data_IF_228402512423
#
_entry.id   IF_228402512423
#
_cell.length_a   1.000
_cell.length_b   1.000
_cell.length_c   1.000
_cell.angle_alpha   90.00
_cell.angle_beta   90.00
_cell.angle_gamma   90.00
#
_symmetry.space_group_name_H-M   'P 1'
#
loop_
_entity.id
_entity.type
_entity.pdbx_description
1 polymer ?
#
# COMPACT_ATOMS: atom_id res chain seq x y z
N UNK A 1 3.60 -22.58 -22.74
CA UNK A 1 3.25 -20.99 -22.90
C UNK A 1 3.91 -20.00 -21.73
N UNK A 2 4.75 -19.34 -21.82
CA UNK A 2 5.26 -18.60 -20.33
C UNK A 2 4.43 -17.04 -20.39
N UNK A 3 3.73 -17.25 -19.08
CA UNK A 3 2.75 -15.47 -19.10
C UNK A 3 3.80 -14.78 -18.18
N UNK A 4 4.14 -13.89 -19.45
CA UNK A 4 5.22 -12.59 -18.85
C UNK A 4 4.68 -11.43 -19.36
N UNK A 5 3.71 -10.52 -18.61
CA UNK A 5 3.09 -9.03 -19.04
C UNK A 5 4.84 -8.52 -18.80
N UNK A 6 5.11 -8.15 -19.70
CA UNK A 6 6.12 -6.38 -20.12
C UNK A 6 4.96 -5.85 -19.99
N UNK A 7 4.82 -4.84 -19.12
CA UNK A 7 4.03 -3.80 -18.71
C UNK A 7 4.75 -2.97 -17.73
N UNK A 8 4.49 -1.44 -18.14
CA UNK A 8 5.65 -0.55 -16.68
C UNK A 8 4.83 -0.54 -15.90
N UNK A 9 5.43 -1.63 -14.57
CA UNK A 9 5.29 -1.20 -12.99
C UNK A 9 4.27 -0.74 -12.06
N UNK A 10 3.44 0.49 -12.74
CA UNK A 10 2.44 1.49 -12.43
C UNK A 10 1.19 1.12 -12.51
N UNK A 11 0.77 -0.40 -13.28
CA UNK A 11 -0.26 -0.90 -12.97
C UNK A 11 -0.23 -2.18 -12.83
N UNK A 12 -0.25 -2.02 -11.90
CA UNK A 12 -0.50 -3.10 -10.66
C UNK A 12 -1.87 -3.81 -11.41
N UNK A 13 -2.11 -4.88 -11.73
CA UNK A 13 -3.17 -5.83 -12.04
C UNK A 13 -3.98 -5.81 -11.05
N UNK A 14 -5.03 -5.11 -10.69
CA UNK A 14 -6.29 -5.64 -9.78
C UNK A 14 -6.26 -6.85 -9.93
N UNK A 15 -5.86 -7.41 -9.87
CA UNK A 15 -6.05 -9.50 -9.48
C UNK A 15 -7.15 -9.68 -8.80
N UNK A 16 -8.23 -9.25 -9.55
CA UNK A 16 -9.50 -10.05 -8.97
C UNK A 16 -9.95 -11.72 -8.52
N UNK A 17 -9.32 -11.58 -7.78
CA UNK A 17 -9.79 -12.91 -6.87
C UNK A 17 -11.01 -13.51 -7.58
N UNK A 18 -11.69 -14.06 -8.36
CA UNK A 18 -13.18 -14.22 -8.87
C UNK A 18 -13.63 -15.51 -7.82
N UNK A 19 -12.95 -16.01 -6.86
CA UNK A 19 -13.14 -17.14 -5.53
C UNK A 19 -13.53 -16.25 -4.61
N UNK A 20 -15.18 -16.09 -4.14
CA UNK A 20 -15.88 -15.36 -3.32
C UNK A 20 -15.03 -15.56 -1.84
N UNK A 21 -14.41 -16.62 -1.97
CA UNK A 21 -13.28 -16.32 -0.49
C UNK A 21 -12.58 -15.72 -0.43
N UNK A 22 -11.66 -15.13 -1.25
CA UNK A 22 -10.67 -14.38 -1.41
C UNK A 22 -10.62 -13.09 -1.57
N UNK A 23 -12.17 -12.47 -1.41
CA UNK A 23 -11.70 -11.41 -0.63
C UNK A 23 -11.75 -10.90 0.75
N UNK A 24 -12.11 -11.88 1.82
CA UNK A 24 -11.73 -12.26 2.77
C UNK A 24 -10.08 -12.38 3.16
N UNK A 25 -9.84 -12.90 2.52
CA UNK A 25 -7.70 -12.98 2.92
C UNK A 25 -7.22 -12.11 2.38
N UNK A 26 -7.18 -11.39 0.90
CA UNK A 26 -6.56 -10.73 0.17
C UNK A 26 -5.94 -9.29 1.68
N UNK A 27 -6.74 -9.00 2.23
CA UNK A 27 -6.25 -8.32 4.07
C UNK A 27 -5.45 -8.47 4.97
N UNK A 28 -5.46 -9.77 4.51
CA UNK A 28 -4.40 -10.79 5.52
C UNK A 28 -2.65 -10.63 5.06
N UNK A 29 -3.13 -10.77 3.61
CA UNK A 29 -1.63 -10.32 3.11
C UNK A 29 -1.00 -9.26 3.19
N UNK A 30 -1.29 -7.88 3.06
CA UNK A 30 -0.94 -6.47 3.30
C UNK A 30 -0.90 -6.49 4.81
N UNK A 31 -0.09 -6.87 4.97
CA UNK A 31 0.43 -6.65 7.29
C UNK A 31 1.47 -5.15 7.10
N UNK A 32 1.27 -4.86 6.33
CA UNK A 32 2.28 -3.32 6.30
C UNK A 32 3.88 -3.80 6.37
N UNK A 33 4.76 -2.92 6.77
CA UNK A 33 6.04 -3.31 6.48
C UNK A 33 6.20 -4.48 7.88
N UNK A 34 6.32 -5.37 7.86
CA UNK A 34 6.93 -6.07 8.56
C UNK A 34 8.84 -6.18 9.34
N UNK A 35 8.61 -5.65 9.70
CA UNK A 35 10.04 -5.31 10.59
C UNK A 35 9.89 -5.40 11.83
N UNK A 36 10.91 -6.38 12.63
CA UNK A 36 10.97 -6.88 14.17
C UNK A 36 10.92 -5.44 15.44
N UNK A 37 11.54 -4.79 14.69
CA UNK A 37 11.42 -3.69 15.79
C UNK A 37 10.44 -2.52 15.75
N UNK A 38 9.60 -2.80 16.93
CA UNK A 38 8.49 -1.76 16.95
C UNK A 38 8.39 -0.37 16.54
N UNK A 39 9.09 0.29 17.15
CA UNK A 39 9.42 1.40 16.67
C UNK A 39 9.80 1.68 15.20
N UNK A 40 10.63 1.16 14.58
CA UNK A 40 10.87 1.48 13.29
C UNK A 40 9.84 0.84 12.36
N UNK A 41 8.85 -0.06 13.07
CA UNK A 41 8.20 -0.45 12.64
C UNK A 41 6.53 0.62 12.01
N UNK A 42 6.89 1.52 13.23
CA UNK A 42 5.25 2.02 13.44
C UNK A 42 5.78 3.01 12.14
N UNK A 43 7.09 3.92 12.23
CA UNK A 43 7.65 4.86 11.24
C UNK A 43 7.56 4.42 10.04
N UNK A 44 7.87 3.08 9.85
CA UNK A 44 7.91 2.74 8.53
C UNK A 44 6.65 2.81 8.21
N UNK A 45 5.49 1.61 8.96
CA UNK A 45 3.97 2.09 8.54
C UNK A 45 3.45 3.39 8.11
N UNK A 46 4.28 4.62 8.67
CA UNK A 46 3.34 5.67 8.46
C UNK A 46 4.00 6.40 7.47
N UNK A 47 5.25 6.27 7.12
CA UNK A 47 5.89 7.01 5.71
C UNK A 47 5.41 5.70 4.66
N UNK A 48 5.51 4.68 4.63
CA UNK A 48 5.52 3.37 3.35
C UNK A 48 4.69 2.47 3.76
N UNK A 49 3.99 2.32 4.42
CA UNK A 49 2.57 1.34 4.80
C UNK A 49 1.96 1.11 3.42
N UNK A 50 1.75 1.83 2.67
CA UNK A 50 1.17 1.40 1.09
C UNK A 50 2.02 0.27 0.31
N UNK A 51 3.35 1.24 0.44
CA UNK A 51 4.42 0.08 -0.31
C UNK A 51 4.43 -1.29 0.17
N UNK A 52 4.76 -1.34 1.80
CA UNK A 52 5.03 -2.80 1.98
C UNK A 52 3.57 -3.53 1.91
N UNK A 53 2.38 -2.15 1.95
CA UNK A 53 1.47 -3.45 1.38
C UNK A 53 1.31 -4.19 -0.11
N UNK A 54 1.46 -3.13 -1.08
CA UNK A 54 1.62 -3.22 -2.31
C UNK A 54 2.67 -4.91 -2.96
N UNK A 55 3.88 -4.14 -1.82
CA UNK A 55 4.48 -5.73 -1.53
C UNK A 55 4.49 -6.84 -1.46
N UNK A 56 4.02 -6.94 -0.19
CA UNK A 56 2.98 -8.02 0.14
C UNK A 56 2.46 -9.16 -1.22
N UNK A 57 1.29 -7.60 -1.38
CA UNK A 57 0.39 -8.26 -2.62
C UNK A 57 1.13 -8.87 -3.93
N UNK A 58 2.30 -8.32 -4.24
CA UNK A 58 3.18 -8.74 -5.20
C UNK A 58 3.61 -10.13 -5.01
N UNK A 59 4.00 -10.38 -3.71
CA UNK A 59 4.71 -11.77 -2.92
C UNK A 59 3.99 -12.91 -3.16
N UNK A 60 2.32 -12.55 -3.05
CA UNK A 60 1.14 -13.18 -3.24
C UNK A 60 0.17 -12.70 -4.82
N UNK A 61 1.45 -12.67 -5.62
CA UNK A 61 0.96 -12.51 -7.33
C UNK A 61 1.37 -13.91 -7.72
N UNK A 62 0.38 -14.65 -8.59
CA UNK A 62 1.16 -16.03 -9.45
C UNK A 62 2.19 -15.25 -10.27
N UNK A 63 3.13 -15.71 -10.92
CA UNK A 63 3.92 -15.48 -11.61
C UNK A 63 5.19 -14.43 -12.09
N UNK A 64 4.65 -13.42 -10.43
CA UNK A 64 5.82 -12.46 -10.59
C UNK A 64 7.18 -13.20 -9.68
N UNK A 65 8.04 -12.94 -10.21
CA UNK A 65 9.28 -13.27 -8.96
C UNK A 65 9.89 -12.35 -8.06
N UNK A 66 10.57 -12.90 -7.03
CA UNK A 66 11.38 -12.27 -5.97
C UNK A 66 11.59 -10.78 -6.18
N UNK A 67 12.44 -11.18 -7.10
CA UNK A 67 13.87 -9.84 -7.43
C UNK A 67 12.43 -8.94 -7.99
N UNK A 68 11.45 -9.10 -9.35
CA UNK A 68 10.74 -7.94 -9.98
C UNK A 68 10.05 -7.71 -8.70
N UNK A 69 9.50 -8.38 -7.54
CA UNK A 69 9.14 -7.62 -6.86
C UNK A 69 9.61 -6.46 -5.62
N UNK A 70 10.53 -6.75 -5.47
CA UNK A 70 11.64 -6.05 -4.73
C UNK A 70 12.48 -4.98 -5.56
N UNK A 71 12.50 -4.95 -6.72
CA UNK A 71 12.67 -3.71 -7.87
C UNK A 71 11.26 -2.85 -7.73
N UNK A 72 10.21 -3.55 -7.61
CA UNK A 72 8.91 -2.38 -7.94
C UNK A 72 8.79 -2.31 -6.72
N UNK A 73 8.94 -2.63 -5.40
CA UNK A 73 9.35 -2.07 -3.99
C UNK A 73 9.91 -1.27 -3.79
N UNK A 74 11.07 -1.29 -3.96
CA UNK A 74 12.02 0.09 -4.18
C UNK A 74 11.81 1.65 -4.98
N UNK A 75 11.50 1.20 -6.21
CA UNK A 75 10.95 1.94 -6.70
C UNK A 75 9.42 2.47 -6.36
N UNK A 76 9.06 2.34 -5.47
CA UNK A 76 7.60 2.64 -4.83
C UNK A 76 8.13 3.35 -3.64
N UNK A 77 9.13 3.06 -3.16
CA UNK A 77 9.75 3.68 -2.12
C UNK A 77 10.46 5.11 -2.08
N UNK A 78 11.37 4.67 -3.04
CA UNK A 78 11.87 6.41 -4.08
C UNK A 78 10.74 7.16 -4.39
N UNK A 79 9.77 6.65 -4.79
CA UNK A 79 8.84 7.52 -5.33
C UNK A 79 8.43 8.31 -4.00
N UNK A 80 7.68 7.84 -3.13
CA UNK A 80 7.44 8.50 -1.43
C UNK A 80 8.40 9.57 -0.97
N UNK A 81 9.57 9.31 -1.16
CA UNK A 81 10.61 10.11 -1.34
C UNK A 81 11.08 11.32 -2.25
N UNK A 82 10.04 11.05 -3.07
CA UNK A 82 10.31 12.08 -4.00
C UNK A 82 9.01 12.99 -4.17
N UNK A 83 7.97 12.33 -3.40
CA UNK A 83 6.69 13.47 -3.31
C UNK A 83 6.92 14.56 -2.11
N UNK A 84 6.21 15.74 -2.22
CA UNK A 84 6.54 16.42 -0.76
C UNK A 84 5.48 15.83 0.32
N UNK A 85 5.98 15.96 1.80
CA UNK A 85 5.11 15.75 3.04
C UNK A 85 6.71 16.21 3.50
N UNK A 86 6.26 15.31 4.92
CA UNK A 86 7.19 14.84 6.08
C UNK A 86 8.20 14.46 5.32
N UNK A 87 8.55 13.40 4.71
CA UNK A 87 9.41 12.65 3.78
C UNK A 87 10.32 13.69 3.21
N UNK A 88 9.69 14.53 2.31
CA UNK A 88 10.67 15.35 1.38
C UNK A 88 11.21 16.04 2.47
N UNK A 89 11.29 16.58 3.87
CA UNK A 89 12.09 17.22 4.53
C UNK A 89 12.81 16.57 4.90
N UNK A 90 13.06 15.03 5.12
CA UNK A 90 14.09 14.30 5.21
C UNK A 90 14.47 13.45 3.71
N UNK A 91 14.27 13.91 2.84
CA UNK A 91 14.60 13.07 1.63
C UNK A 91 15.79 12.14 1.62
N UNK A 92 16.99 13.00 1.94
CA UNK A 92 18.24 11.80 2.44
C UNK A 92 17.84 10.58 3.48
N UNK A 93 16.94 10.48 4.49
CA UNK A 93 16.86 9.94 5.46
C UNK A 93 15.79 9.17 4.82
N UNK A 94 14.81 9.38 4.06
CA UNK A 94 13.71 8.73 3.52
C UNK A 94 14.64 7.78 2.75
N UNK A 95 15.35 8.50 1.62
CA UNK A 95 15.95 7.04 0.50
C UNK A 95 16.94 6.48 1.45
N UNK A 96 17.44 7.26 2.61
CA UNK A 96 18.76 5.58 2.71
C UNK A 96 17.52 4.82 3.83
N UNK A 97 16.01 4.98 4.39
CA UNK A 97 15.52 4.08 4.66
C UNK A 97 14.63 3.39 3.51
N UNK A 98 14.58 4.16 2.67
CA UNK A 98 13.80 2.98 1.47
C UNK A 98 15.35 2.03 0.85
N UNK A 99 16.37 2.06 0.57
CA UNK A 99 17.20 1.68 0.28
C UNK A 99 17.56 0.73 1.14
N UNK A 100 17.71 0.53 2.43
CA UNK A 100 17.90 -0.14 4.10
C UNK A 100 16.41 -1.03 3.28
N UNK A 101 15.27 -0.87 3.44
CA UNK A 101 13.98 -2.07 3.38
C UNK A 101 14.14 -2.84 2.13
N UNK A 102 15.04 -2.38 1.32
CA UNK A 102 14.43 -2.91 -0.73
C UNK A 102 15.91 -3.96 0.47
N UNK A 103 16.99 -3.49 0.96
CA UNK A 103 18.22 -4.27 0.50
C UNK A 103 18.12 -5.46 1.82
N UNK A 104 16.92 -5.52 2.82
CA UNK A 104 16.85 -6.43 3.72
C UNK A 104 15.84 -7.10 3.07
N UNK A 105 14.97 -7.18 2.31
CA UNK A 105 13.56 -8.24 1.26
C UNK A 105 14.14 -8.74 0.55
N UNK A 106 15.22 -8.14 -0.24
CA UNK A 106 16.44 -8.74 -1.18
C UNK A 106 16.92 -9.92 -0.65
N UNK A 107 17.59 -9.47 0.43
CA UNK A 107 18.55 -10.70 1.13
C UNK A 107 18.05 -11.65 1.72
N UNK A 108 17.01 -11.13 2.59
CA UNK A 108 16.49 -12.23 3.37
C UNK A 108 14.68 -12.53 3.44
N UNK A 109 14.44 -11.94 2.29
CA UNK A 109 12.74 -12.29 2.02
C UNK A 109 12.60 -13.07 1.33
N UNK A 110 13.38 -14.28 0.87
CA UNK A 110 13.11 -15.17 0.26
C UNK A 110 11.99 -15.92 0.98
N UNK A 111 12.14 -16.34 2.47
CA UNK A 111 10.49 -17.20 2.88
C UNK A 111 9.24 -16.34 2.76
N UNK A 112 9.16 -15.31 3.11
CA UNK A 112 8.02 -14.36 2.71
C UNK A 112 7.69 -14.14 1.65
N UNK A 113 8.55 -14.09 0.53
CA UNK A 113 7.84 -14.45 -0.85
C UNK A 113 7.59 -16.10 -1.11
N UNK A 114 8.12 -17.06 -0.84
CA UNK A 114 7.73 -18.56 -0.77
C UNK A 114 6.57 -18.75 -0.35
N UNK A 115 6.40 -18.19 0.94
CA UNK A 115 4.95 -17.80 2.10
C UNK A 115 4.22 -17.37 1.23
N UNK A 116 4.12 -16.49 0.29
CA UNK A 116 3.29 -15.70 -0.09
C UNK A 116 2.64 -16.11 -1.54
N UNK A 117 3.83 -16.63 -2.35
CA UNK A 117 2.87 -17.56 -3.57
C UNK A 117 2.75 -18.77 -3.57
N UNK A 118 3.05 -19.74 -2.45
CA UNK A 118 2.42 -21.06 -1.91
C UNK A 118 1.06 -20.09 -1.28
N UNK A 119 0.59 -19.30 -0.49
CA UNK A 119 -0.61 -18.71 0.06
C UNK A 119 -1.50 -18.67 -1.66
N UNK A 120 -1.03 -17.48 -2.64
CA UNK A 120 -1.82 -17.48 -3.67
C UNK A 120 -1.76 -18.47 -4.71
N UNK A 121 -0.95 -19.31 -4.52
CA UNK A 121 -0.96 -21.21 -5.20
C UNK A 121 -2.35 -21.89 -4.89
N UNK A 122 -2.92 -21.54 -3.24
CA UNK A 122 -3.83 -22.25 -2.74
C UNK A 122 -5.09 -21.82 -2.51
N UNK A 123 -4.99 -20.45 -2.52
CA UNK A 123 -6.40 -19.75 -2.82
C UNK A 123 -6.43 -18.85 -4.22
N UNK A 124 -6.05 -18.92 -5.20
CA UNK A 124 -6.08 -17.69 -6.29
C UNK A 124 -6.28 -19.08 -7.00
N UNK A 125 -7.26 -19.82 -7.39
CA UNK A 125 -7.70 -20.71 -8.56
C UNK A 125 -6.76 -19.74 -9.85
N UNK A 126 -6.04 -20.54 -10.86
CA UNK A 126 -5.29 -19.75 -11.97
C UNK A 126 -7.04 -19.31 -12.82
N UNK A 127 -6.90 -17.93 -12.65
CA UNK A 127 -7.62 -17.13 -13.04
C UNK A 127 -7.48 -17.20 -13.97
N UNK A 128 -7.96 -17.65 -15.56
CA UNK A 128 -8.27 -17.56 -16.59
C UNK A 128 -8.62 -16.03 -17.18
N UNK A 129 -7.18 -15.39 -17.79
CA UNK A 129 -7.42 -14.19 -18.51
C UNK A 129 -8.53 -13.27 -18.95
N UNK A 130 -9.33 -14.40 -19.78
CA UNK A 130 -10.77 -13.87 -20.57
C UNK A 130 -11.58 -13.30 -19.84
N UNK A 131 -11.72 -13.39 -18.55
CA UNK A 131 -13.06 -12.63 -18.05
C UNK A 131 -12.77 -11.14 -16.88
N UNK A 132 -11.49 -10.51 -17.16
CA UNK A 132 -11.31 -9.54 -16.32
C UNK A 132 -11.39 -8.68 -17.05
N UNK A 133 -12.29 -8.57 -18.17
CA UNK A 133 -12.78 -7.39 -19.16
C UNK A 133 -14.00 -7.30 -19.06
N UNK A 134 -14.36 -8.20 -18.54
CA UNK A 134 -16.19 -7.94 -18.30
C UNK A 134 -16.97 -7.87 -17.00
N UNK A 135 -15.94 -7.73 -15.95
CA UNK A 135 -16.32 -6.77 -14.77
C UNK A 135 -16.92 -5.53 -14.53
N UNK A 136 -17.85 -5.35 -13.65
CA UNK A 136 -18.69 -3.88 -13.85
C UNK A 136 -18.28 -2.99 -12.89
N UNK A 137 -17.33 -3.35 -11.93
CA UNK A 137 -16.28 -2.73 -11.57
C UNK A 137 -15.04 -1.99 -12.37
N UNK A 138 -14.48 -2.78 -13.17
CA UNK A 138 -13.28 -2.33 -13.69
C UNK A 138 -13.72 -1.15 -14.81
N UNK A 139 -14.94 -1.52 -15.56
CA UNK A 139 -16.02 -0.56 -16.66
C UNK A 139 -16.39 0.40 -15.45
N UNK A 140 -16.70 0.32 -14.49
CA UNK A 140 -16.75 1.56 -13.75
C UNK A 140 -15.41 2.75 -13.34
N UNK A 141 -14.45 1.98 -13.17
CA UNK A 141 -13.48 2.40 -12.49
C UNK A 141 -12.89 2.96 -13.74
N UNK A 142 -12.72 2.10 -15.33
CA UNK A 142 -12.64 2.97 -16.35
C UNK A 142 -13.25 4.04 -16.58
N UNK A 143 -14.38 3.87 -17.18
CA UNK A 143 -15.37 5.26 -16.79
C UNK A 143 -14.92 6.39 -15.75
N UNK A 144 -14.72 5.87 -14.37
CA UNK A 144 -14.48 7.36 -13.68
C UNK A 144 -13.11 7.94 -14.19
N UNK A 145 -11.78 7.01 -14.44
CA UNK A 145 -10.64 7.11 -14.83
C UNK A 145 -10.53 8.42 -16.14
N UNK A 146 -11.55 8.07 -16.53
CA UNK A 146 -11.71 8.97 -18.10
C UNK A 146 -12.25 9.77 -17.85
N UNK A 147 -13.28 10.00 -16.90
CA UNK A 147 -14.21 11.24 -17.03
C UNK A 147 -13.62 12.13 -16.45
N UNK A 148 -12.13 11.84 -15.41
CA UNK A 148 -11.73 12.41 -14.36
C UNK A 148 -10.28 12.94 -15.42
N UNK A 149 -9.98 12.76 -16.12
CA UNK A 149 -8.58 12.83 -17.32
C UNK A 149 -8.58 13.98 -17.85
N UNK A 150 -9.94 14.53 -18.03
CA UNK A 150 -9.56 15.75 -19.02
C UNK A 150 -9.58 17.25 -17.64
N UNK A 151 -10.24 16.75 -16.76
CA UNK A 151 -10.07 17.72 -16.01
C UNK A 151 -8.56 17.87 -15.63
N UNK A 152 -8.16 16.90 -14.82
CA UNK A 152 -6.71 16.91 -14.81
C UNK A 152 -5.50 17.29 -15.59
N UNK A 153 -5.42 17.40 -16.75
CA UNK A 153 -4.79 17.88 -17.89
C UNK A 153 -4.80 19.26 -18.21
N UNK A 154 -6.51 19.40 -17.72
CA UNK A 154 -6.97 21.14 -18.20
C UNK A 154 -5.94 21.73 -17.31
N UNK A 155 -5.88 21.01 -15.48
CA UNK A 155 -5.27 21.94 -14.37
C UNK A 155 -4.09 21.45 -14.84
N UNK A 156 -3.19 21.27 -15.70
CA UNK A 156 -1.48 20.38 -15.52
C UNK A 156 -1.47 19.94 -16.49
N UNK A 157 -1.05 21.29 -17.65
CA UNK A 157 -1.13 21.13 -19.07
C UNK A 157 0.06 20.56 -19.27
N UNK A 158 1.30 20.50 -18.43
CA UNK A 158 2.88 19.74 -18.52
C UNK A 158 3.01 18.29 -18.36
N UNK A 159 1.36 17.78 -18.24
CA UNK A 159 1.20 16.42 -17.60
C UNK A 159 0.92 15.97 -19.01
N UNK A 160 1.33 14.21 -19.08
CA UNK A 160 0.40 13.77 -19.87
C UNK A 160 -0.99 13.40 -19.39
N UNK A 161 -1.73 12.32 -20.11
CA UNK A 161 -2.89 12.22 -19.68
C UNK A 161 -2.59 10.64 -18.73
N UNK A 162 -1.41 9.91 -18.49
CA UNK A 162 -1.33 8.83 -17.90
C UNK A 162 -0.51 9.50 -16.78
N UNK A 163 0.35 10.25 -16.74
CA UNK A 163 0.88 10.89 -15.32
C UNK A 163 -0.10 11.50 -14.35
N UNK A 164 -1.21 12.27 -15.47
CA UNK A 164 -2.31 12.67 -14.56
C UNK A 164 -2.90 11.33 -13.93
N UNK A 165 -3.47 10.44 -14.41
CA UNK A 165 -3.79 9.03 -14.06
C UNK A 165 -3.22 8.82 -12.55
N UNK A 166 -1.83 8.87 -13.00
CA UNK A 166 -1.42 8.26 -11.68
C UNK A 166 -1.33 9.64 -10.58
N UNK A 167 -1.09 10.83 -10.63
CA UNK A 167 -1.14 11.51 -10.09
C UNK A 167 -2.36 11.75 -9.21
N UNK A 168 -3.89 11.19 -9.77
CA UNK A 168 -4.84 11.11 -9.26
C UNK A 168 -5.43 10.50 -8.82
N UNK A 169 -4.88 8.97 -8.78
CA UNK A 169 -5.50 7.83 -7.82
C UNK A 169 -4.19 7.67 -6.82
N UNK A 170 -3.17 8.35 -7.02
CA UNK A 170 -2.23 8.85 -5.49
C UNK A 170 -2.75 9.72 -4.86
N UNK A 171 -3.34 10.97 -5.43
CA UNK A 171 -4.03 11.78 -4.40
C UNK A 171 -5.68 10.97 -3.66
N UNK A 172 -6.05 10.47 -4.03
CA UNK A 172 -7.04 9.73 -3.79
C UNK A 172 -6.76 8.94 -2.39
N UNK A 173 -5.72 7.83 -3.03
CA UNK A 173 -5.24 7.12 -2.62
C UNK A 173 -4.76 7.83 -0.76
N UNK A 174 -4.07 8.88 -0.86
CA UNK A 174 -3.42 10.09 -0.14
C UNK A 174 -4.55 10.45 0.78
N UNK A 175 -5.47 11.26 0.32
CA UNK A 175 -6.83 11.50 0.99
C UNK A 175 -7.60 10.55 1.95
N UNK A 176 -7.35 9.17 1.31
CA UNK A 176 -8.11 8.18 2.01
C UNK A 176 -7.15 7.95 3.58
N UNK A 177 -6.06 7.87 3.12
CA UNK A 177 -4.93 7.94 4.02
C UNK A 177 -5.10 8.61 4.48
N UNK A 178 -4.97 10.10 5.11
CA UNK A 178 -5.51 10.89 5.81
C UNK A 178 -6.45 11.20 6.60
N UNK A 179 -7.46 10.33 5.99
CA UNK A 179 -9.00 10.34 6.62
C UNK A 179 -8.51 9.34 8.04
N UNK A 180 -8.37 8.30 7.04
CA UNK A 180 -7.43 7.31 7.81
C UNK A 180 -6.39 7.82 9.26
N UNK A 181 -5.59 8.20 9.31
CA UNK A 181 -4.92 9.05 10.27
C UNK A 181 -5.55 9.75 10.73
N UNK A 182 -6.35 11.07 10.47
CA UNK A 182 -7.12 11.85 11.33
C UNK A 182 -7.96 10.98 12.23
N UNK A 183 -8.73 9.92 11.95
CA UNK A 183 -9.59 9.18 12.80
C UNK A 183 -8.48 8.76 13.90
N UNK A 184 -7.44 7.66 13.68
CA UNK A 184 -6.80 7.45 14.70
C UNK A 184 -6.07 8.33 15.59
N UNK A 185 -5.81 9.56 15.51
CA UNK A 185 -5.71 10.59 15.91
C UNK A 185 -6.48 11.03 17.07
N UNK A 186 -8.33 11.32 16.51
CA UNK A 186 -9.12 11.42 17.28
C UNK A 186 -9.11 9.92 18.48
N UNK A 187 -9.17 9.11 17.80
CA UNK A 187 -9.48 7.65 19.29
C UNK A 187 -7.91 7.88 19.70
N UNK A 188 -6.45 8.05 19.46
CA UNK A 188 -5.73 8.36 20.78
C UNK A 188 -5.59 8.87 21.48
N UNK A 189 -6.62 10.37 21.25
CA UNK A 189 -6.48 11.50 22.17
C UNK A 189 -7.80 11.30 22.92
N UNK A 190 -8.79 10.69 22.24
CA UNK A 190 -9.59 10.13 22.77
C UNK A 190 -9.20 9.29 24.20
N UNK A 191 -8.25 8.00 23.99
CA UNK A 191 -8.29 7.05 24.87
C UNK A 191 -7.11 7.69 25.57
N UNK A 192 -6.68 9.02 25.71
CA UNK A 192 -5.38 9.67 26.32
C UNK A 192 -6.09 10.70 27.49
N UNK A 193 -7.53 10.81 26.76
CA UNK A 193 -8.30 11.74 28.35
C UNK A 193 -8.98 10.98 29.05
N UNK A 194 -9.46 9.45 28.52
CA UNK A 194 -9.78 8.48 29.41
C UNK A 194 -9.29 8.23 30.39
N UNK A 195 -8.15 8.27 30.02
CA UNK A 195 -6.78 7.51 31.65
C UNK A 195 -6.56 8.42 32.43
N UNK A 196 -6.57 9.71 32.19
CA UNK A 196 -6.14 10.78 32.74
C UNK A 196 -7.84 10.90 33.48
N UNK A 197 -8.46 11.02 33.35
CA UNK A 197 -9.67 11.15 33.99
C UNK A 197 -9.98 9.81 34.92
N UNK A 198 -8.97 8.36 34.51
CA UNK A 198 -9.62 7.64 35.41
C UNK A 198 -8.43 7.88 36.52
N UNK A 199 -7.13 8.32 36.64
CA UNK A 199 -5.75 8.77 37.32
C UNK A 199 -6.31 10.02 38.25
N UNK A 200 -7.09 10.84 37.82
CA UNK A 200 -8.40 11.73 38.97
C UNK A 200 -9.08 11.56 39.91
N UNK A 201 -9.91 10.41 39.08
CA UNK A 201 -10.90 9.90 40.12
C UNK A 201 -10.35 8.98 40.94
N UNK A 202 -9.56 8.08 40.94
CA UNK A 202 -8.29 7.24 41.90
C UNK A 202 -7.73 8.42 42.84
N UNK A 203 -6.86 9.49 42.43
CA UNK A 203 -6.59 10.02 43.20
C UNK A 203 -7.53 11.04 44.29
N UNK A 204 -8.73 11.02 43.47
CA UNK A 204 -10.06 12.07 45.08
C UNK A 204 -10.71 10.78 45.69
N UNK A 205 -10.36 9.19 45.58
CA UNK A 205 -10.80 8.15 46.10
C UNK A 205 -10.23 8.13 47.54
N UNK A 206 -8.46 8.44 47.27
CA UNK A 206 -7.53 8.47 48.47
C UNK A 206 -7.50 9.56 49.34
N UNK A 207 -8.61 10.41 49.24
CA UNK A 207 -8.47 11.54 50.21
C UNK A 207 -10.17 11.50 51.13
N UNK A 208 -10.48 9.93 51.19
CA UNK A 208 -11.76 9.84 52.53
C UNK A 208 -11.21 9.01 53.10
#
# INVERSE_FOLDING_TARGET
MNCVPDFPIVEYAYMYCEDPGCDEFWPLRADGCSIPVPYVKDVSDMVFGSECELHDLCYAAPGNTQDACDVAFYQNLMSVCQYGGIASVLKRDCELLAYTMYSAVHLIGKQSYVNGNLFSQRHCKELYVDSILESRVVRYYIQYLSDNREQCVLDNPSLTPEECLALRVMQDAWKKKMAAFERQKKIYWAKKTIKKAAELKLLRGRKK
#
